data_IF_295076064059
#
_entry.id   IF_295076064059
#
_cell.length_a   1.000
_cell.length_b   1.000
_cell.length_c   1.000
_cell.angle_alpha   90.00
_cell.angle_beta   90.00
_cell.angle_gamma   90.00
#
_symmetry.space_group_name_H-M   'P 1'
#
loop_
_entity.id
_entity.type
_entity.pdbx_description
1 polymer ?
#
# COMPACT_ATOMS: atom_id res chain seq x y z
N UNK A 1 2.85 -16.59 -3.15
CA UNK A 1 2.02 -15.98 -2.18
C UNK A 1 2.66 -15.04 -2.40
N UNK A 2 3.69 -15.10 -1.35
CA UNK A 2 5.20 -14.39 -0.97
C UNK A 2 5.35 -13.05 -1.77
N UNK A 3 5.42 -13.68 -2.95
CA UNK A 3 6.05 -12.41 -4.33
C UNK A 3 4.65 -11.79 -4.33
N UNK A 4 3.54 -12.39 -4.38
CA UNK A 4 2.29 -11.22 -4.86
C UNK A 4 2.09 -10.27 -3.68
N UNK A 5 2.20 -10.59 -2.66
CA UNK A 5 1.82 -9.73 -1.46
C UNK A 5 2.93 -8.74 -1.28
N UNK A 6 4.37 -9.33 -1.44
CA UNK A 6 5.26 -7.98 -1.65
C UNK A 6 5.70 -7.76 -2.83
N UNK A 7 4.92 -7.82 -3.81
CA UNK A 7 4.63 -7.04 -5.33
C UNK A 7 3.71 -6.20 -4.67
N UNK A 8 2.67 -6.27 -4.14
CA UNK A 8 1.17 -5.49 -4.03
C UNK A 8 1.91 -4.19 -3.11
N UNK A 9 3.14 -4.49 -2.02
CA UNK A 9 3.36 -3.89 -0.91
C UNK A 9 4.39 -2.89 -1.91
N UNK A 10 5.07 -3.06 -2.95
CA UNK A 10 6.36 -2.78 -3.22
C UNK A 10 5.74 -1.13 -4.24
N UNK A 11 4.13 -1.40 -4.94
CA UNK A 11 3.67 -0.66 -5.44
C UNK A 11 3.34 0.72 -4.28
N UNK A 12 3.60 0.80 -3.61
CA UNK A 12 3.27 1.95 -2.66
C UNK A 12 4.93 3.03 -2.16
N UNK A 13 5.98 2.34 -3.19
CA UNK A 13 7.16 2.28 -2.87
C UNK A 13 7.65 2.84 -4.52
N UNK A 14 6.62 2.96 -5.54
CA UNK A 14 6.66 3.11 -6.84
C UNK A 14 5.94 4.23 -7.64
N UNK A 15 6.46 5.22 -8.11
CA UNK A 15 5.51 6.40 -8.46
C UNK A 15 5.29 6.13 -10.28
N UNK A 16 5.16 4.98 -10.50
CA UNK A 16 5.16 4.77 -12.07
C UNK A 16 3.39 4.43 -12.18
N UNK A 17 2.82 4.98 -13.04
CA UNK A 17 1.31 4.41 -13.50
C UNK A 17 0.93 2.68 -13.86
N UNK A 18 2.74 2.63 -14.24
CA UNK A 18 3.06 0.95 -14.34
C UNK A 18 3.85 0.77 -13.84
N UNK A 19 3.88 -0.35 -12.81
CA UNK A 19 4.49 -1.58 -12.02
C UNK A 19 5.24 -2.60 -13.22
N UNK A 20 4.64 -2.96 -13.85
CA UNK A 20 5.81 -3.65 -14.67
C UNK A 20 6.59 -3.23 -15.83
N UNK A 21 5.85 -2.59 -16.09
CA UNK A 21 6.67 -1.67 -17.13
C UNK A 21 7.97 -0.61 -16.53
N UNK A 22 7.64 0.16 -15.10
CA UNK A 22 9.16 0.52 -14.61
C UNK A 22 9.98 -0.28 -14.48
N UNK A 23 9.65 -1.58 -14.11
CA UNK A 23 10.97 -2.30 -13.67
C UNK A 23 11.30 -3.08 -14.84
N UNK A 24 10.76 -3.29 -15.96
CA UNK A 24 11.48 -3.80 -17.29
C UNK A 24 12.86 -2.26 -17.51
N UNK A 25 12.02 -1.36 -17.60
CA UNK A 25 12.63 0.11 -18.33
C UNK A 25 13.68 -0.16 -17.03
N UNK A 26 13.59 0.07 -16.02
CA UNK A 26 14.83 -0.06 -15.10
C UNK A 26 16.45 -0.81 -15.26
N UNK A 27 15.43 -2.28 -15.49
CA UNK A 27 16.42 -3.68 -16.47
C UNK A 27 17.00 -2.90 -17.09
N UNK A 28 16.36 -2.89 -18.16
CA UNK A 28 16.91 -2.86 -19.51
C UNK A 28 17.37 -1.68 -19.90
N UNK A 29 17.67 -0.41 -18.96
CA UNK A 29 18.82 0.55 -19.11
C UNK A 29 19.37 0.55 -17.87
N UNK A 30 18.84 2.30 -17.07
CA UNK A 30 20.09 2.16 -16.28
C UNK A 30 20.22 1.03 -14.64
N UNK A 31 19.43 0.44 -14.56
CA UNK A 31 19.61 -0.91 -13.81
C UNK A 31 20.42 -1.90 -14.01
N UNK A 32 21.05 -2.14 -15.49
CA UNK A 32 21.73 -3.01 -16.03
C UNK A 32 21.24 -4.54 -15.91
N UNK A 33 20.32 -4.82 -15.84
CA UNK A 33 19.92 -5.92 -15.79
C UNK A 33 19.16 -5.96 -14.50
N UNK A 34 19.42 -5.61 -13.75
CA UNK A 34 18.39 -5.48 -12.77
C UNK A 34 17.48 -4.63 -12.26
N UNK A 35 15.93 -5.04 -11.37
CA UNK A 35 15.05 -4.09 -11.31
C UNK A 35 14.79 -3.79 -9.99
N UNK A 36 14.14 -2.84 -8.56
CA UNK A 36 14.33 -2.86 -7.66
C UNK A 36 12.71 -4.02 -7.23
N UNK A 37 12.53 -3.99 -7.80
CA UNK A 37 11.06 -5.57 -7.64
C UNK A 37 12.35 -7.01 -7.13
N UNK A 38 13.51 -7.51 -8.00
CA UNK A 38 14.51 -8.09 -7.73
C UNK A 38 15.41 -7.81 -6.66
N UNK A 39 15.83 -6.71 -6.41
CA UNK A 39 16.63 -5.76 -5.42
C UNK A 39 16.22 -5.59 -4.43
N UNK A 40 15.25 -4.89 -4.45
CA UNK A 40 15.02 -4.14 -3.19
C UNK A 40 14.04 -5.41 -2.47
N UNK A 41 12.67 -5.33 -3.44
CA UNK A 41 11.63 -6.15 -2.54
C UNK A 41 12.24 -7.77 -2.87
N UNK A 42 13.16 -8.27 -3.24
CA UNK A 42 13.76 -9.80 -3.32
C UNK A 42 12.28 -10.92 -4.04
N UNK A 43 11.39 -10.44 -5.47
CA UNK A 43 10.87 -10.85 -6.09
C UNK A 43 11.68 -11.50 -7.15
N UNK A 44 11.25 -12.74 -7.37
CA UNK A 44 11.34 -13.71 -8.30
C UNK A 44 11.28 -13.51 -9.58
N UNK A 45 9.65 -13.35 -9.32
CA UNK A 45 8.99 -12.86 -11.26
C UNK A 45 8.31 -11.41 -10.95
N UNK A 46 8.27 -10.29 -11.88
CA UNK A 46 7.80 -9.44 -11.88
C UNK A 46 6.00 -9.63 -11.87
N UNK A 47 5.03 -9.39 -11.29
CA UNK A 47 3.97 -9.88 -11.62
C UNK A 47 3.22 -8.72 -12.58
N UNK A 48 2.22 -8.39 -13.25
CA UNK A 48 1.45 -7.36 -13.30
C UNK A 48 0.62 -7.06 -12.70
N UNK A 49 0.33 -5.55 -12.70
CA UNK A 49 -0.75 -4.92 -11.87
C UNK A 49 -2.33 -5.45 -12.00
N UNK A 50 -2.47 -6.01 -12.89
CA UNK A 50 -3.68 -6.89 -13.38
C UNK A 50 -3.44 -8.21 -12.28
N UNK A 51 -2.44 -9.02 -12.31
CA UNK A 51 -2.59 -10.59 -12.03
C UNK A 51 -2.16 -10.36 -10.35
N UNK A 52 -1.68 -9.21 -10.11
CA UNK A 52 -1.79 -8.90 -8.39
C UNK A 52 -3.38 -8.46 -7.85
N UNK A 53 -3.62 -7.48 -8.76
CA UNK A 53 -5.21 -7.34 -8.15
C UNK A 53 -6.08 -8.83 -8.20
N UNK A 54 -5.71 -9.68 -9.50
CA UNK A 54 -6.90 -10.86 -9.48
C UNK A 54 -6.18 -11.69 -8.31
N UNK A 55 -5.18 -11.91 -8.12
CA UNK A 55 -4.80 -12.40 -6.77
C UNK A 55 -5.34 -12.06 -5.38
N UNK A 56 -5.33 -10.80 -5.35
CA UNK A 56 -5.79 -10.09 -3.54
C UNK A 56 -6.86 -9.37 -3.95
N UNK A 57 -7.82 -9.37 -4.90
CA UNK A 57 -9.00 -8.01 -4.78
C UNK A 57 -9.75 -9.00 -3.93
N UNK A 58 -9.92 -10.08 -4.42
CA UNK A 58 -11.08 -10.83 -3.42
C UNK A 58 -10.82 -11.56 -2.15
N UNK A 59 -9.63 -11.33 -1.32
CA UNK A 59 -9.55 -10.92 0.21
C UNK A 59 -10.15 -10.46 0.98
N UNK A 60 -11.03 -10.65 1.28
CA UNK A 60 -11.58 -9.99 2.88
C UNK A 60 -10.39 -9.26 3.82
N UNK A 61 -10.65 -8.13 3.85
CA UNK A 61 -9.97 -7.21 4.76
C UNK A 61 -9.93 -7.19 5.84
N UNK A 62 -11.10 -7.89 6.32
CA UNK A 62 -10.91 -8.18 7.89
C UNK A 62 -10.33 -9.34 8.85
N UNK A 63 -9.22 -10.01 7.74
CA UNK A 63 -8.06 -10.52 7.50
C UNK A 63 -6.87 -10.09 7.85
N UNK A 64 -7.10 -8.94 8.15
CA UNK A 64 -5.92 -7.92 8.62
C UNK A 64 -6.24 -7.31 10.12
N UNK A 65 -7.22 -7.27 10.48
CA UNK A 65 -7.63 -6.74 11.50
C UNK A 65 -7.01 -6.62 12.70
N UNK A 66 -6.83 -8.47 13.10
CA UNK A 66 -5.73 -9.20 14.17
C UNK A 66 -4.49 -7.75 14.02
N UNK A 67 -3.76 -8.63 12.68
CA UNK A 67 -2.66 -7.71 12.35
C UNK A 67 -2.50 -6.27 12.75
N UNK A 68 -3.11 -5.41 12.56
CA UNK A 68 -3.27 -3.84 12.90
C UNK A 68 -3.46 -3.77 14.23
N UNK A 69 -4.11 -4.81 14.59
CA UNK A 69 -4.51 -4.29 16.15
C UNK A 69 -2.78 -4.70 16.87
N UNK A 70 -2.67 -6.11 16.23
CA UNK A 70 -1.20 -6.42 16.59
C UNK A 70 0.09 -5.48 16.70
N UNK A 71 0.38 -5.05 15.58
CA UNK A 71 1.03 -3.99 15.02
C UNK A 71 0.94 -2.62 16.33
N UNK A 72 -0.02 -1.73 16.56
CA UNK A 72 -0.51 -0.89 17.41
C UNK A 72 -0.14 -1.10 19.06
N UNK A 73 -0.45 -2.59 19.15
CA UNK A 73 -0.39 -2.90 20.32
C UNK A 73 1.47 -2.95 21.11
N UNK A 74 2.32 -3.41 19.96
CA UNK A 74 3.19 -3.80 19.65
C UNK A 74 4.55 -2.06 19.54
N UNK A 75 4.11 -1.50 18.95
CA UNK A 75 4.45 -0.27 18.81
C UNK A 75 4.25 0.95 20.32
N UNK A 76 3.17 0.76 21.35
CA UNK A 76 2.69 1.22 22.15
C UNK A 76 3.50 0.63 23.11
N UNK A 77 3.76 -1.02 23.35
CA UNK A 77 4.39 -1.71 24.51
C UNK A 77 5.82 -1.04 23.95
N UNK A 78 6.26 -0.52 23.31
CA UNK A 78 7.68 0.13 23.30
C UNK A 78 7.93 1.45 22.85
N UNK A 79 6.65 2.21 23.75
CA UNK A 79 6.70 3.47 23.71
C UNK A 79 6.79 4.50 22.67
N UNK A 80 6.64 3.79 21.10
CA UNK A 80 6.26 4.58 19.85
C UNK A 80 5.11 5.38 19.65
N UNK A 81 4.34 5.19 20.67
CA UNK A 81 2.81 6.46 20.63
C UNK A 81 3.65 7.32 21.66
N UNK A 82 4.38 7.54 22.46
CA UNK A 82 4.50 8.28 23.55
C UNK A 82 4.77 10.11 23.15
N UNK A 83 5.28 9.89 21.57
CA UNK A 83 5.14 11.60 21.08
C UNK A 83 3.71 11.75 20.76
N UNK A 84 2.64 11.10 20.50
CA UNK A 84 1.51 11.26 20.24
C UNK A 84 0.42 11.18 21.50
N UNK A 85 1.18 11.37 23.08
CA UNK A 85 0.16 11.38 23.88
C UNK A 85 -0.12 12.35 24.14
N UNK A 86 -1.30 13.02 24.49
CA UNK A 86 -1.45 14.14 24.67
C UNK A 86 -2.52 14.27 25.63
N UNK A 87 -3.66 15.97 25.79
CA UNK A 87 -4.77 15.51 26.78
C UNK A 87 -5.37 14.49 27.67
N UNK A 88 -4.51 14.26 28.74
CA UNK A 88 -4.59 13.29 29.69
C UNK A 88 -4.30 11.71 29.33
N UNK A 89 -3.14 11.73 28.49
CA UNK A 89 -2.61 10.23 28.20
C UNK A 89 -3.00 9.42 26.54
N UNK A 90 -4.43 10.41 26.19
CA UNK A 90 -5.06 9.88 24.82
C UNK A 90 -3.97 9.85 24.12
N UNK A 91 -4.15 8.86 23.54
CA UNK A 91 -3.54 9.47 21.78
C UNK A 91 -4.13 9.97 20.92
N UNK A 92 -3.39 10.73 20.17
CA UNK A 92 -3.88 11.57 19.05
C UNK A 92 -3.82 10.95 17.68
N UNK A 93 -4.67 10.73 17.41
CA UNK A 93 -5.14 10.47 16.07
C UNK A 93 -5.39 11.41 15.07
N UNK A 94 -4.27 11.46 13.66
CA UNK A 94 -4.77 12.39 12.62
C UNK A 94 -5.90 11.83 11.64
N UNK A 95 -6.93 12.14 11.99
CA UNK A 95 -8.08 12.32 11.14
C UNK A 95 -8.25 13.05 9.74
N UNK A 96 -7.44 12.60 9.00
CA UNK A 96 -7.72 13.52 7.46
C UNK A 96 -9.04 13.60 7.12
N UNK A 97 -9.99 14.55 7.07
CA UNK A 97 -11.18 14.27 7.06
C UNK A 97 -11.65 13.79 5.23
N UNK A 98 -10.82 13.55 4.68
CA UNK A 98 -10.70 12.56 3.38
C UNK A 98 -11.70 11.96 3.13
N UNK A 99 -13.05 12.11 2.96
CA UNK A 99 -14.23 11.05 3.25
C UNK A 99 -14.05 10.74 1.07
N UNK A 100 -13.67 9.49 1.18
CA UNK A 100 -13.80 8.97 -0.41
C UNK A 100 -15.31 8.85 -0.65
N UNK A 101 -15.97 9.75 -1.39
CA UNK A 101 -17.18 9.68 -2.04
C UNK A 101 -17.11 9.08 -3.37
N UNK A 102 -17.71 7.32 -3.18
CA UNK A 102 -17.73 6.71 -4.39
C UNK A 102 -18.86 6.91 -4.82
N UNK A 103 -19.51 6.79 -6.38
CA UNK A 103 -20.44 6.27 -6.84
C UNK A 103 -19.84 5.53 -7.78
N UNK A 104 -20.87 4.44 -7.69
CA UNK A 104 -21.12 3.75 -9.00
C UNK A 104 -21.38 3.88 -10.44
N UNK A 105 -22.26 4.93 -10.39
CA UNK A 105 -22.46 5.63 -11.28
C UNK A 105 -21.22 6.63 -11.93
N UNK A 106 -21.33 6.70 -13.18
CA UNK A 106 -20.23 7.83 -13.81
C UNK A 106 -20.62 9.41 -13.87
N UNK A 107 -21.32 9.87 -13.14
CA UNK A 107 -22.17 11.22 -12.91
C UNK A 107 -23.28 11.01 -11.93
N UNK A 108 -22.99 12.02 -10.86
CA UNK A 108 -24.16 12.21 -9.22
C UNK A 108 -23.80 13.36 -9.13
N UNK A 109 -24.23 13.95 -8.46
CA UNK A 109 -24.19 15.80 -7.65
C UNK A 109 -23.12 15.87 -7.17
N UNK A 110 -22.44 14.91 -6.64
CA UNK A 110 -21.24 14.81 -5.37
C UNK A 110 -19.81 15.04 -5.75
N UNK A 111 -19.61 14.87 -7.63
CA UNK A 111 -18.71 14.55 -8.59
C UNK A 111 -18.60 16.17 -8.71
N UNK A 112 -17.06 16.08 -8.66
CA UNK A 112 -16.36 17.72 -8.90
C UNK A 112 -16.53 17.94 -10.27
N UNK A 113 -17.15 19.08 -10.47
CA UNK A 113 -16.97 19.84 -11.84
C UNK A 113 -16.28 20.62 -12.27
N UNK A 114 -15.97 20.70 -13.31
CA UNK A 114 -14.89 22.01 -13.68
C UNK A 114 -15.41 23.20 -13.88
#
# INVERSE_FOLDING_TARGET
>A
MDDIGMAAFSVFFMQSPSFLAHQQALAEGPGRGRSNAHTLFGLSAIPSDNHIRAMLDGVPTDHFDGLFSGIVRTLDERGGLEAMRRLDGRVLIALDGSEHFCSRKVSCPQCSTR
#
